data_IF_731700603403
#
_entry.id   IF_731700603403
#
_cell.length_a   1.000
_cell.length_b   1.000
_cell.length_c   1.000
_cell.angle_alpha   90.00
_cell.angle_beta   90.00
_cell.angle_gamma   90.00
#
_symmetry.space_group_name_H-M   'P 1'
#
loop_
_entity.id
_entity.type
_entity.pdbx_description
1 polymer ?
#
# COMPACT_ATOMS: atom_id res chain seq x y z
N UNK A 1 -37.03 -46.64 -22.85
CA UNK A 1 -35.87 -46.66 -21.84
C UNK A 1 -35.19 -45.15 -22.39
N UNK A 2 -35.50 -43.59 -21.69
CA UNK A 2 -34.75 -42.83 -22.88
C UNK A 2 -35.05 -41.89 -21.65
N UNK A 3 -35.66 -41.87 -20.62
CA UNK A 3 -36.19 -40.51 -19.53
C UNK A 3 -35.36 -40.80 -18.33
N UNK A 4 -34.99 -41.53 -17.90
CA UNK A 4 -34.08 -41.22 -16.49
C UNK A 4 -32.46 -40.83 -16.91
N UNK A 5 -32.06 -40.33 -17.97
CA UNK A 5 -30.63 -39.42 -18.09
C UNK A 5 -30.77 -38.30 -18.43
N UNK A 6 -31.96 -37.81 -18.98
CA UNK A 6 -32.04 -36.14 -18.94
C UNK A 6 -31.80 -35.40 -17.54
N UNK A 7 -32.57 -36.24 -16.45
CA UNK A 7 -32.88 -35.74 -15.32
C UNK A 7 -31.33 -35.28 -14.74
N UNK A 8 -30.45 -36.14 -14.60
CA UNK A 8 -29.09 -35.98 -14.24
C UNK A 8 -28.46 -34.76 -14.06
N UNK A 9 -28.29 -34.50 -15.39
CA UNK A 9 -27.78 -33.09 -16.46
C UNK A 9 -28.18 -31.90 -16.04
N UNK A 10 -29.43 -32.22 -15.43
CA UNK A 10 -29.69 -30.04 -15.01
C UNK A 10 -29.57 -30.15 -13.38
N UNK A 11 -28.99 -31.25 -12.96
CA UNK A 11 -28.86 -30.64 -11.15
C UNK A 11 -27.42 -30.44 -11.34
N UNK A 12 -26.59 -30.34 -12.58
CA UNK A 12 -25.00 -29.68 -12.72
C UNK A 12 -25.01 -28.34 -13.00
N UNK A 13 -26.25 -27.58 -13.37
CA UNK A 13 -26.20 -25.89 -13.91
C UNK A 13 -26.41 -25.89 -12.47
N UNK A 14 -26.44 -25.73 -10.92
CA UNK A 14 -26.82 -24.72 -9.88
C UNK A 14 -25.50 -25.03 -8.69
N UNK A 15 -24.21 -25.47 -9.56
CA UNK A 15 -23.05 -25.03 -8.67
C UNK A 15 -22.72 -23.83 -9.28
N UNK A 16 -23.34 -22.99 -8.26
CA UNK A 16 -23.11 -21.38 -8.34
C UNK A 16 -22.07 -21.15 -7.36
N UNK A 17 -20.69 -20.82 -8.18
CA UNK A 17 -19.59 -20.65 -7.35
C UNK A 17 -20.07 -19.29 -6.22
N UNK A 18 -19.75 -19.99 -4.99
CA UNK A 18 -19.50 -18.88 -4.25
C UNK A 18 -18.47 -18.00 -4.14
N UNK A 19 -19.09 -16.61 -4.28
CA UNK A 19 -18.17 -16.10 -4.86
C UNK A 19 -17.63 -15.69 -3.50
N UNK A 20 -16.16 -16.30 -3.09
CA UNK A 20 -15.56 -15.42 -1.98
C UNK A 20 -15.08 -14.47 -1.83
N UNK A 21 -15.88 -13.49 -1.34
CA UNK A 21 -15.62 -12.05 -0.80
C UNK A 21 -13.91 -12.45 -0.05
N UNK A 22 -13.02 -11.83 -0.37
CA UNK A 22 -11.52 -12.18 -0.43
C UNK A 22 -11.27 -11.54 1.41
N UNK A 23 -10.86 -12.35 2.05
CA UNK A 23 -10.58 -12.17 3.78
C UNK A 23 -9.71 -10.76 3.10
N UNK A 24 -9.84 -10.30 4.37
CA UNK A 24 -9.07 -8.73 4.59
C UNK A 24 -7.73 -9.03 4.93
N UNK A 25 -6.74 -8.84 4.44
CA UNK A 25 -5.07 -8.53 4.28
C UNK A 25 -4.82 -8.16 5.45
N UNK A 26 -4.36 -9.13 6.22
CA UNK A 26 -4.13 -9.01 7.64
C UNK A 26 -1.94 -8.56 7.24
N UNK A 27 -1.66 -7.66 7.75
CA UNK A 27 -0.58 -7.02 7.14
C UNK A 27 -0.06 -6.30 8.50
N UNK A 28 1.28 -6.18 9.37
CA UNK A 28 1.39 -5.60 10.22
C UNK A 28 1.93 -4.32 9.48
N UNK A 29 1.74 -4.38 8.50
CA UNK A 29 2.50 -2.66 7.99
C UNK A 29 1.00 -1.61 8.42
N UNK A 30 -0.13 -2.23 8.86
CA UNK A 30 -1.73 -1.31 8.86
C UNK A 30 -1.20 -0.13 10.03
N UNK A 31 -1.55 1.19 10.48
CA UNK A 31 -1.64 1.95 10.91
C UNK A 31 -0.90 2.74 10.83
N UNK A 32 -0.05 4.02 11.92
CA UNK A 32 0.29 4.87 11.54
C UNK A 32 1.40 5.15 11.85
N UNK A 33 2.34 5.43 11.16
CA UNK A 33 3.67 5.83 11.32
C UNK A 33 4.07 7.02 11.47
N UNK A 34 5.32 7.50 12.64
CA UNK A 34 5.89 9.08 12.47
C UNK A 34 7.58 8.57 12.58
N UNK A 35 7.96 9.34 12.04
CA UNK A 35 9.70 10.07 11.93
C UNK A 35 9.58 11.13 13.20
N UNK A 36 10.25 10.90 14.34
CA UNK A 36 9.86 12.22 14.98
C UNK A 36 11.15 12.90 14.78
N UNK A 37 12.12 12.50 14.04
CA UNK A 37 13.71 13.32 13.45
C UNK A 37 13.56 13.82 11.94
N UNK A 38 12.19 13.74 11.60
CA UNK A 38 12.29 14.34 10.39
C UNK A 38 12.56 16.32 10.95
N UNK A 39 13.78 16.60 10.12
CA UNK A 39 14.36 17.74 10.46
C UNK A 39 13.84 18.93 8.73
N UNK A 40 14.51 18.30 7.80
CA UNK A 40 15.10 18.79 6.90
C UNK A 40 14.21 18.60 5.64
N UNK A 41 13.52 19.84 4.70
CA UNK A 41 12.82 19.93 3.93
C UNK A 41 12.66 18.83 3.30
N UNK A 42 11.21 18.53 2.85
CA UNK A 42 11.26 17.10 2.10
C UNK A 42 11.56 15.83 2.87
N UNK A 43 11.76 15.66 4.19
CA UNK A 43 11.82 14.45 5.13
C UNK A 43 10.29 13.83 4.86
N UNK A 44 10.89 12.36 5.16
CA UNK A 44 9.23 11.33 5.25
C UNK A 44 9.30 11.82 6.65
N UNK A 45 7.94 12.08 6.89
CA UNK A 45 7.49 13.13 8.87
C UNK A 45 6.29 11.74 9.06
N UNK A 46 5.28 11.29 7.86
CA UNK A 46 4.72 10.45 8.26
C UNK A 46 3.96 9.36 6.95
N UNK A 47 3.90 7.87 7.68
CA UNK A 47 2.80 7.34 7.19
C UNK A 47 1.75 6.84 7.21
N UNK A 48 0.60 7.10 6.70
CA UNK A 48 -1.04 6.12 7.26
C UNK A 48 -1.05 5.30 6.19
N UNK A 49 -1.09 3.86 6.69
CA UNK A 49 -1.40 2.35 6.15
C UNK A 49 -2.72 2.19 6.38
N UNK A 50 -3.60 1.75 5.66
CA UNK A 50 -4.86 1.75 6.03
C UNK A 50 -5.09 0.46 4.90
N UNK A 51 -5.96 -0.59 5.04
CA UNK A 51 -6.73 -1.29 4.84
C UNK A 51 -8.23 -0.82 3.75
N UNK A 52 -8.35 -1.21 2.42
CA UNK A 52 -9.35 -1.02 1.84
C UNK A 52 -9.85 -2.52 2.18
N UNK A 53 -11.16 -2.82 2.64
CA UNK A 53 -11.74 -3.87 2.96
C UNK A 53 -13.09 -3.79 2.75
N UNK A 54 -14.10 -4.42 0.96
CA UNK A 54 -15.23 -3.94 1.40
C UNK A 54 -15.81 -4.91 -0.09
N UNK A 55 -17.12 -5.25 0.11
CA UNK A 55 -17.86 -6.47 -0.68
C UNK A 55 -17.50 -6.39 -1.99
N UNK A 56 -17.37 -4.93 -2.23
CA UNK A 56 -17.17 -4.51 -3.71
C UNK A 56 -16.39 -4.01 -4.63
N UNK A 57 -14.66 -4.49 -3.64
CA UNK A 57 -13.42 -3.95 -4.04
C UNK A 57 -12.26 -5.39 -3.62
N UNK A 58 -11.85 -5.20 -4.58
CA UNK A 58 -10.72 -6.43 -4.25
C UNK A 58 -9.96 -5.56 -2.98
N UNK A 59 -9.51 -6.82 -2.36
CA UNK A 59 -8.85 -5.78 -0.56
C UNK A 59 -7.38 -5.55 -1.32
N UNK A 60 -6.73 -4.27 -0.26
CA UNK A 60 -5.83 -3.55 -1.28
C UNK A 60 -5.28 -2.54 -0.15
N UNK A 61 -3.80 -2.44 0.28
CA UNK A 61 -3.24 -1.52 1.33
C UNK A 61 -3.20 0.08 0.39
N UNK A 62 -4.16 0.77 0.66
CA UNK A 62 -3.58 2.18 0.65
C UNK A 62 -2.63 3.01 1.86
N UNK A 63 -1.76 3.65 1.04
CA UNK A 63 -0.55 4.34 2.13
C UNK A 63 -0.87 5.62 1.80
N UNK A 64 -0.85 6.40 2.34
CA UNK A 64 -0.72 8.11 2.40
C UNK A 64 0.57 8.84 3.26
N UNK A 65 1.37 9.30 2.16
CA UNK A 65 2.75 9.60 3.00
C UNK A 65 2.89 11.36 3.08
N UNK A 66 3.27 11.64 3.80
CA UNK A 66 3.66 13.03 4.51
C UNK A 66 5.10 13.23 4.79
N UNK A 67 5.12 14.72 4.28
CA UNK A 67 6.59 14.95 4.00
C UNK A 67 6.77 16.27 4.99
N UNK A 68 8.06 17.13 5.27
CA UNK A 68 8.29 18.39 6.24
C UNK A 68 7.98 19.35 5.30
N UNK A 69 7.30 20.16 5.31
CA UNK A 69 6.63 21.67 4.41
C UNK A 69 6.15 22.58 5.49
N UNK A 70 6.62 23.25 6.25
CA UNK A 70 6.60 23.90 7.22
C UNK A 70 5.07 25.43 6.48
N UNK A 71 4.12 25.69 7.33
CA UNK A 71 3.93 25.05 8.73
C UNK A 71 3.34 23.77 9.55
N UNK A 72 3.22 23.02 8.22
CA UNK A 72 2.06 21.85 8.54
C UNK A 72 2.77 20.76 7.14
N UNK A 73 3.04 19.85 7.42
CA UNK A 73 3.23 18.59 6.55
C UNK A 73 2.42 18.83 5.30
N UNK A 74 3.45 18.56 3.99
CA UNK A 74 2.40 18.35 2.92
C UNK A 74 2.45 16.81 2.74
N UNK A 75 1.67 16.53 2.20
CA UNK A 75 0.97 14.88 1.36
C UNK A 75 1.69 15.15 0.23
N UNK A 76 1.52 13.82 -0.01
CA UNK A 76 2.03 13.26 -1.88
C UNK A 76 0.46 12.50 -1.96
N UNK A 77 -0.08 12.33 -1.20
CA UNK A 77 -1.87 11.78 -2.01
C UNK A 77 -1.66 10.73 -1.05
N UNK A 78 -2.38 9.50 -1.88
CA UNK A 78 -2.89 8.52 -1.36
C UNK A 78 -2.74 7.56 -2.57
N UNK A 79 -1.91 6.49 -2.43
CA UNK A 79 -1.95 5.35 -3.14
C UNK A 79 -1.71 3.88 -3.08
N UNK A 80 -1.96 2.95 -4.03
CA UNK A 80 -2.15 1.73 -3.68
C UNK A 80 -0.79 0.96 -3.32
N UNK A 81 -0.23 0.32 -2.46
CA UNK A 81 0.88 -0.54 -2.31
C UNK A 81 0.42 -1.60 -2.66
N UNK A 82 2.29 -2.20 -3.43
CA UNK A 82 2.30 -3.65 -3.50
C UNK A 82 2.65 -4.11 -2.30
N UNK A 83 2.32 -4.77 -1.60
CA UNK A 83 2.70 -6.01 -0.34
C UNK A 83 3.69 -6.78 -0.82
N UNK A 84 4.54 -6.63 -0.40
CA UNK A 84 5.77 -8.17 -0.83
C UNK A 84 5.74 -8.60 0.58
N UNK A 85 5.47 -8.65 1.61
CA UNK A 85 5.19 -9.53 2.84
C UNK A 85 4.29 -8.69 4.11
N UNK A 86 4.12 -9.88 5.00
CA UNK A 86 3.02 -9.22 6.08
C UNK A 86 4.06 -8.01 6.98
N UNK A 87 5.34 -8.07 6.25
CA UNK A 87 5.61 -6.69 7.29
C UNK A 87 6.12 -5.71 6.10
N UNK A 88 6.21 -6.33 4.78
CA UNK A 88 6.84 -5.28 3.48
C UNK A 88 5.93 -4.66 3.11
N UNK A 89 5.67 -3.24 2.12
CA UNK A 89 5.32 -2.82 1.12
C UNK A 89 6.07 -2.22 0.60
N UNK A 90 5.67 -1.77 -0.94
CA UNK A 90 5.89 -0.78 -1.28
C UNK A 90 5.28 0.00 -2.05
N UNK A 91 5.09 1.19 -2.03
CA UNK A 91 3.86 2.10 -2.83
C UNK A 91 4.52 3.60 -4.13
N UNK A 92 3.86 3.68 -4.63
CA UNK A 92 4.94 4.58 -5.79
C UNK A 92 3.71 6.19 -5.73
N UNK A 93 4.50 6.76 -5.85
CA UNK A 93 3.76 8.49 -5.76
C UNK A 93 3.82 9.03 -7.20
N UNK A 94 3.37 9.29 -8.06
CA UNK A 94 3.41 10.87 -9.30
C UNK A 94 3.46 12.00 -8.80
N UNK A 95 4.45 13.11 -8.76
CA UNK A 95 4.22 14.26 -7.98
C UNK A 95 4.90 14.86 -9.06
N UNK A 96 4.61 16.23 -9.18
CA UNK A 96 4.97 17.04 -10.31
C UNK A 96 6.60 16.96 -10.53
N UNK A 97 7.30 16.91 -9.32
CA UNK A 97 8.67 17.50 -9.63
C UNK A 97 9.57 15.82 -10.26
N UNK A 98 8.99 14.33 -9.20
CA UNK A 98 9.37 13.33 -9.49
C UNK A 98 8.22 12.39 -9.30
N UNK A 99 8.75 10.72 -9.89
CA UNK A 99 7.73 10.05 -9.24
C UNK A 99 8.98 9.27 -7.79
N UNK A 100 7.85 9.06 -7.12
CA UNK A 100 8.68 8.93 -5.49
C UNK A 100 8.06 7.09 -5.71
N UNK A 101 8.85 6.49 -5.08
CA UNK A 101 8.35 4.77 -4.73
C UNK A 101 9.00 4.85 -3.04
N UNK A 102 8.18 4.44 -2.66
CA UNK A 102 8.75 4.18 -0.88
C UNK A 102 8.89 2.57 -0.89
N UNK A 103 9.85 2.20 -0.63
CA UNK A 103 9.54 0.90 0.12
C UNK A 103 9.96 0.34 1.50
N UNK A 104 8.71 0.25 2.31
CA UNK A 104 8.94 0.04 3.86
C UNK A 104 9.34 -1.64 4.35
N UNK A 105 9.97 -1.91 5.81
CA UNK A 105 9.88 -3.45 6.30
C UNK A 105 9.98 -3.31 8.02
N UNK A 106 9.48 -3.77 8.57
CA UNK A 106 8.67 -3.83 9.42
C UNK A 106 9.25 -4.72 10.52
N UNK A 107 9.96 -4.10 11.91
CA UNK A 107 10.41 -4.96 12.56
C UNK A 107 9.58 -4.55 14.15
N UNK A 108 8.22 -5.14 14.28
CA UNK A 108 8.03 -4.77 16.02
C UNK A 108 7.50 -3.25 15.69
N UNK A 109 7.29 -2.45 16.36
CA UNK A 109 7.06 -1.00 16.53
C UNK A 109 8.15 0.18 15.95
N UNK A 110 9.17 -0.69 14.94
CA UNK A 110 10.19 0.13 13.75
C UNK A 110 9.76 -0.30 12.51
N UNK A 111 9.67 1.07 11.84
CA UNK A 111 9.68 1.05 10.59
C UNK A 111 10.63 1.71 10.09
N UNK A 112 11.44 0.56 9.23
CA UNK A 112 12.35 0.97 8.50
C UNK A 112 12.05 1.30 6.56
N UNK A 113 11.91 3.06 6.10
CA UNK A 113 11.28 3.26 5.25
C UNK A 113 12.58 4.03 4.43
N UNK A 114 12.53 3.76 2.86
CA UNK A 114 13.54 3.83 1.75
C UNK A 114 12.41 4.37 0.66
N UNK A 115 12.78 6.08 0.45
CA UNK A 115 12.25 6.85 -0.75
C UNK A 115 13.13 7.09 -1.14
N UNK A 116 13.10 6.32 -3.23
CA UNK A 116 13.51 6.16 -4.12
C UNK A 116 12.53 7.51 -5.10
N UNK A 117 13.79 8.69 -4.97
CA UNK A 117 13.06 10.46 -6.19
C UNK A 117 14.09 9.90 -7.51
N UNK A 118 12.91 9.51 -8.72
CA UNK A 118 13.28 9.39 -10.08
C UNK A 118 12.60 10.56 -10.69
N UNK A 119 13.30 11.89 -10.79
CA UNK A 119 13.54 13.19 -10.89
C UNK A 119 12.48 13.38 -12.81
N UNK A 120 13.34 12.32 -13.36
CA UNK A 120 13.40 12.20 -14.93
C UNK A 120 13.76 13.32 -15.49
N UNK A 121 14.61 14.13 -15.10
CA UNK A 121 15.34 15.28 -15.34
C UNK A 121 16.95 14.91 -15.31
N UNK A 122 17.59 15.00 -16.87
CA UNK A 122 19.39 14.88 -16.93
C UNK A 122 19.88 15.67 -16.25
N UNK A 123 19.22 16.82 -15.57
CA UNK A 123 20.04 17.74 -14.90
C UNK A 123 20.08 17.43 -13.16
N UNK A 124 19.26 16.29 -12.71
CA UNK A 124 19.31 16.19 -11.69
C UNK A 124 18.89 14.53 -11.33
N UNK A 125 19.98 14.32 -10.80
CA UNK A 125 20.49 12.89 -10.34
C UNK A 125 19.31 11.98 -9.41
N UNK A 126 18.87 11.09 -9.88
CA UNK A 126 17.91 10.54 -8.87
C UNK A 126 18.17 10.34 -7.58
N UNK A 127 17.90 10.60 -6.34
CA UNK A 127 18.24 10.36 -5.19
C UNK A 127 17.39 9.20 -4.32
N UNK A 128 18.30 8.39 -3.20
CA UNK A 128 17.53 7.65 -2.26
C UNK A 128 18.12 8.37 -0.87
N UNK A 129 17.05 7.83 -0.25
CA UNK A 129 16.96 8.69 1.15
C UNK A 129 15.93 7.60 2.09
N UNK A 130 16.66 7.36 3.36
CA UNK A 130 15.91 6.60 4.03
C UNK A 130 16.14 7.24 5.88
N UNK A 131 14.95 6.69 6.22
CA UNK A 131 14.17 7.04 7.82
C UNK A 131 13.58 6.18 8.18
N UNK A 132 13.80 6.15 9.61
CA UNK A 132 12.61 5.23 10.28
C UNK A 132 11.78 6.28 11.33
N UNK A 133 10.84 5.40 10.99
CA UNK A 133 9.05 5.43 11.63
C UNK A 133 9.00 4.90 12.74
N UNK A 134 8.44 5.21 13.58
CA UNK A 134 7.54 4.41 15.01
C UNK A 134 6.48 4.37 14.67
N UNK A 135 5.48 3.60 15.22
CA UNK A 135 4.42 3.29 15.43
C UNK A 135 3.74 4.24 16.25
N UNK A 136 3.23 5.10 15.58
CA UNK A 136 2.27 5.84 16.99
C UNK A 136 1.24 4.96 17.95
#
# INVERSE_FOLDING_TARGET
MVYRAALVFLLRLFASSIAQAGECVDSQTLGTWENPFAGHRYDLTKLEIKEICNARTVPHIQVKAYTACAPRDCTWGRSIAHQSSSTSLTVGYNTFFARRTVTVSINGKRMDATVYDDFHDPRKANTTRSFVLWRK
#
